data_IF_232926554759
#
_entry.id   IF_232926554759
#
_cell.length_a   1.000
_cell.length_b   1.000
_cell.length_c   1.000
_cell.angle_alpha   90.00
_cell.angle_beta   90.00
_cell.angle_gamma   90.00
#
_symmetry.space_group_name_H-M   'P 1'
#
loop_
_entity.id
_entity.type
_entity.pdbx_description
1 polymer ?
#
# COMPACT_ATOMS: atom_id res chain seq x y z
N UNK A 1 -11.14 8.76 7.69
CA UNK A 1 -10.51 8.98 6.11
C UNK A 1 -9.81 7.94 5.72
N UNK A 2 -9.76 8.06 4.78
CA UNK A 2 -8.87 6.41 3.62
C UNK A 2 -7.08 7.45 3.34
N UNK A 3 -6.88 6.25 3.66
CA UNK A 3 -5.55 6.59 3.59
C UNK A 3 -4.24 5.33 3.50
N UNK A 4 -3.29 5.50 2.18
CA UNK A 4 -2.86 4.08 2.21
C UNK A 4 -1.13 4.20 2.85
N UNK A 5 -0.86 3.32 3.83
CA UNK A 5 0.06 3.05 4.51
C UNK A 5 1.40 3.04 3.25
N UNK A 6 2.40 3.90 3.63
CA UNK A 6 3.86 4.07 3.22
C UNK A 6 4.65 3.16 4.32
N UNK A 7 4.72 3.11 5.12
CA UNK A 7 5.43 1.90 6.19
C UNK A 7 4.30 1.08 6.86
N UNK A 8 5.09 0.44 7.62
CA UNK A 8 4.67 -0.61 8.30
C UNK A 8 4.05 -0.01 10.12
N UNK A 9 2.95 0.29 10.19
CA UNK A 9 2.57 1.12 11.44
C UNK A 9 1.80 -0.08 12.52
N UNK A 10 2.99 -0.03 13.88
CA UNK A 10 2.00 -0.67 14.64
C UNK A 10 0.77 -0.72 14.71
N UNK A 11 -0.12 -1.76 14.46
CA UNK A 11 -1.64 -1.74 15.37
C UNK A 11 -2.10 -1.49 13.99
N UNK A 12 -1.59 -0.55 12.74
CA UNK A 12 -2.51 0.04 12.28
C UNK A 12 -2.55 -1.05 10.62
N UNK A 13 -1.42 -1.96 10.16
CA UNK A 13 -1.36 -2.46 8.99
C UNK A 13 0.49 -2.31 8.12
N UNK A 14 0.21 -3.05 7.36
CA UNK A 14 1.86 -2.82 6.52
C UNK A 14 1.64 -1.83 5.64
N UNK A 15 2.61 -1.69 4.76
CA UNK A 15 3.33 -0.75 3.93
C UNK A 15 2.65 -0.86 2.51
N UNK A 16 1.31 -0.18 1.85
CA UNK A 16 1.16 -0.37 0.73
C UNK A 16 -0.76 -0.59 1.05
N UNK A 17 -0.92 -0.74 2.48
CA UNK A 17 -2.39 -0.68 2.54
C UNK A 17 -3.33 0.52 2.84
N UNK A 18 -4.61 -0.10 2.33
CA UNK A 18 -5.42 1.01 2.34
C UNK A 18 -5.99 0.63 3.91
N UNK A 19 -6.28 1.44 4.67
CA UNK A 19 -6.64 1.70 6.11
C UNK A 19 -7.64 2.94 5.94
N UNK A 20 -8.61 2.76 7.23
CA UNK A 20 -9.16 3.68 7.68
C UNK A 20 -8.94 4.21 9.09
N UNK A 21 -8.69 5.65 9.04
CA UNK A 21 -8.11 6.15 9.79
C UNK A 21 -8.78 7.63 10.77
N UNK A 22 -8.92 7.91 11.74
CA UNK A 22 -9.92 9.17 12.12
C UNK A 22 -9.05 10.28 11.63
N UNK A 23 -9.67 11.51 10.69
CA UNK A 23 -9.48 12.30 10.31
C UNK A 23 -7.82 13.27 10.72
N UNK A 24 -8.24 13.32 12.15
CA UNK A 24 -6.85 13.93 12.88
C UNK A 24 -5.77 13.24 13.25
N UNK A 25 -6.13 12.10 12.98
CA UNK A 25 -5.00 11.24 13.31
C UNK A 25 -3.86 10.70 11.46
N UNK A 26 -4.65 10.92 10.64
CA UNK A 26 -4.23 10.55 9.11
C UNK A 26 -3.88 12.06 8.39
N UNK A 27 -3.83 13.43 8.89
CA UNK A 27 -3.41 14.79 8.21
C UNK A 27 -2.55 15.04 9.44
N UNK A 28 -2.47 14.95 10.96
CA UNK A 28 -1.74 15.75 11.84
C UNK A 28 -0.77 14.84 12.16
N UNK A 29 -0.98 13.42 11.67
CA UNK A 29 0.46 12.43 12.16
C UNK A 29 0.99 11.68 11.00
N UNK A 30 0.67 11.19 10.58
CA UNK A 30 0.73 9.95 9.51
C UNK A 30 1.22 10.42 8.36
N UNK A 31 0.58 12.10 7.80
CA UNK A 31 0.56 12.34 6.65
C UNK A 31 1.98 12.91 6.65
N UNK A 32 2.21 14.22 7.88
CA UNK A 32 3.46 14.94 7.82
C UNK A 32 4.62 14.04 8.27
N UNK A 33 4.80 12.88 8.56
CA UNK A 33 5.27 11.98 9.29
C UNK A 33 5.58 11.31 7.88
N UNK A 34 5.24 11.42 6.66
CA UNK A 34 5.36 10.52 5.59
C UNK A 34 5.24 9.12 5.82
N UNK A 35 4.34 8.57 6.87
CA UNK A 35 3.63 6.91 6.96
C UNK A 35 2.96 6.67 6.51
N UNK A 36 1.89 7.99 5.38
CA UNK A 36 0.58 7.49 4.58
C UNK A 36 0.69 8.91 3.93
N UNK A 37 -0.02 8.12 3.04
CA UNK A 37 -0.19 8.82 1.57
C UNK A 37 -1.70 9.11 1.52
N UNK A 38 -2.73 10.13 0.89
CA UNK A 38 -4.24 10.08 1.21
C UNK A 38 -4.32 9.21 -0.06
N UNK A 39 -5.78 8.10 0.55
CA UNK A 39 -6.28 7.45 -0.38
C UNK A 39 -7.32 8.10 -1.60
N UNK A 40 -6.61 9.15 -2.41
CA UNK A 40 -7.65 9.35 -3.77
C UNK A 40 -7.56 7.65 -4.62
N UNK A 41 -8.90 8.45 -5.49
CA UNK A 41 -9.24 7.27 -6.93
C UNK A 41 -7.69 7.10 -7.30
N UNK A 42 -6.96 7.68 -8.10
CA UNK A 42 -5.72 7.89 -8.36
C UNK A 42 -5.03 6.89 -7.53
N UNK A 43 -4.58 7.73 -6.70
CA UNK A 43 -3.33 6.39 -5.52
C UNK A 43 -3.92 5.05 -5.80
N UNK A 44 -5.50 4.90 -5.29
CA UNK A 44 -5.87 3.71 -5.07
C UNK A 44 -5.50 2.91 -6.32
N UNK A 45 -6.22 3.50 -7.75
CA UNK A 45 -5.69 2.48 -8.79
C UNK A 45 -4.24 2.18 -9.18
N UNK A 46 -3.55 3.31 -8.64
CA UNK A 46 -2.25 3.13 -8.55
C UNK A 46 -1.12 1.90 -8.17
N UNK A 47 -1.80 2.08 -6.86
CA UNK A 47 -1.77 0.80 -6.21
C UNK A 47 -2.02 -0.38 -6.27
N UNK A 48 -3.55 -0.50 -6.70
CA UNK A 48 -3.87 -2.31 -7.21
C UNK A 48 -3.03 -2.13 -9.00
N UNK A 49 -2.89 -1.44 -9.58
CA UNK A 49 -2.03 -1.70 -10.73
C UNK A 49 -0.42 -2.27 -10.44
N UNK A 50 0.14 -1.50 -9.86
CA UNK A 50 1.75 -2.18 -9.00
C UNK A 50 1.28 -3.41 -8.11
N UNK A 51 -0.19 -4.00 -7.73
CA UNK A 51 -0.16 -5.12 -6.94
C UNK A 51 -0.25 -5.91 -8.00
N UNK A 52 -1.12 -5.44 -9.26
CA UNK A 52 -1.11 -6.79 -10.66
C UNK A 52 0.23 -6.84 -10.67
N UNK A 53 1.12 -5.87 -10.77
CA UNK A 53 2.26 -5.75 -12.02
C UNK A 53 3.33 -6.92 -11.08
N UNK A 54 3.52 -6.72 -9.23
CA UNK A 54 4.26 -7.43 -8.25
C UNK A 54 3.90 -9.13 -8.79
N UNK A 55 2.22 -9.36 -8.44
CA UNK A 55 2.07 -10.60 -8.51
C UNK A 55 2.37 -11.32 -10.23
N UNK A 56 2.32 -10.62 -11.04
CA UNK A 56 2.47 -11.57 -12.07
C UNK A 56 4.64 -11.63 -12.91
N UNK A 57 4.77 -10.44 -12.14
CA UNK A 57 6.62 -10.95 -11.68
C UNK A 57 6.62 -12.23 -10.79
N UNK A 58 6.07 -12.13 -9.80
CA UNK A 58 6.15 -13.26 -8.35
C UNK A 58 5.69 -14.27 -9.27
N UNK A 59 4.75 -14.85 -10.49
CA UNK A 59 4.14 -15.70 -10.99
C UNK A 59 5.62 -16.19 -11.53
N UNK A 60 6.14 -15.08 -12.49
CA UNK A 60 6.62 -15.86 -13.70
C UNK A 60 7.94 -16.02 -12.91
N UNK A 61 8.66 -15.73 -12.11
CA UNK A 61 9.57 -15.86 -11.60
C UNK A 61 9.83 -17.66 -10.35
N UNK A 62 8.20 -17.51 -10.40
CA UNK A 62 8.41 -19.42 -9.53
C UNK A 62 8.17 -19.88 -10.64
N UNK A 63 7.48 -19.68 -12.05
CA UNK A 63 7.28 -20.69 -12.99
C UNK A 63 8.86 -21.27 -13.55
N UNK A 64 9.72 -20.28 -13.60
CA UNK A 64 11.37 -19.69 -13.93
C UNK A 64 11.31 -21.09 -12.92
N UNK A 65 11.84 -20.99 -12.08
CA UNK A 65 11.97 -21.89 -11.23
C UNK A 65 11.81 -22.99 -10.78
N UNK A 66 10.87 -23.57 -11.49
CA UNK A 66 9.72 -24.72 -11.48
C UNK A 66 10.14 -25.05 -12.71
N UNK A 67 10.66 -24.50 -13.70
CA UNK A 67 10.97 -25.50 -14.95
C UNK A 67 12.52 -25.80 -14.72
N UNK A 68 13.16 -25.29 -13.55
CA UNK A 68 15.04 -25.55 -13.56
C UNK A 68 15.20 -26.69 -12.65
#
# INVERSE_FOLDING_TARGET
MKIILTEDVEKLGQAGELVEVKDGYGRNFLIPQGKAVLATKGAIAELELMKKRAALKAELTVQEAKDL
#
